data_IF_651497659969
#
_entry.id   IF_651497659969
#
_cell.length_a   1.000
_cell.length_b   1.000
_cell.length_c   1.000
_cell.angle_alpha   90.00
_cell.angle_beta   90.00
_cell.angle_gamma   90.00
#
_symmetry.space_group_name_H-M   'P 1'
#
loop_
_entity.id
_entity.type
_entity.pdbx_description
1 polymer ?
#
# COMPACT_ATOMS: atom_id res chain seq x y z
N UNK A 1 -13.58 35.77 -25.09
CA UNK A 1 -13.63 35.05 -26.13
C UNK A 1 -13.34 33.19 -25.92
N UNK A 2 -14.51 32.91 -26.92
CA UNK A 2 -14.74 31.47 -26.99
C UNK A 2 -13.59 30.71 -26.93
N UNK A 3 -13.51 29.79 -25.96
CA UNK A 3 -12.46 28.55 -26.20
C UNK A 3 -12.92 27.88 -27.21
N UNK A 4 -12.18 27.52 -28.12
CA UNK A 4 -12.36 26.60 -29.30
C UNK A 4 -12.46 25.20 -28.75
N UNK A 5 -13.17 24.58 -29.36
CA UNK A 5 -13.52 23.46 -29.52
C UNK A 5 -12.26 21.99 -29.13
N UNK A 6 -11.77 22.74 -30.23
CA UNK A 6 -10.36 22.02 -29.62
C UNK A 6 -9.24 21.91 -28.62
N UNK A 7 -9.43 23.64 -28.02
CA UNK A 7 -9.00 23.71 -26.32
C UNK A 7 -9.37 22.70 -25.49
N UNK A 8 -11.38 23.29 -25.80
CA UNK A 8 -11.77 22.28 -24.32
C UNK A 8 -11.40 20.96 -24.37
N UNK A 9 -11.16 20.34 -25.55
CA UNK A 9 -11.14 18.59 -25.75
C UNK A 9 -9.83 18.40 -25.39
N UNK A 10 -8.94 19.43 -25.75
CA UNK A 10 -7.40 19.06 -25.06
C UNK A 10 -6.95 19.05 -23.81
N UNK A 11 -7.93 20.17 -23.17
CA UNK A 11 -7.98 20.25 -21.69
C UNK A 11 -8.79 19.13 -21.10
N UNK A 12 -9.67 18.54 -21.38
CA UNK A 12 -10.57 17.09 -20.88
C UNK A 12 -9.55 16.15 -20.64
N UNK A 13 -8.70 16.14 -21.67
CA UNK A 13 -7.71 15.13 -22.12
C UNK A 13 -6.56 15.06 -20.98
N UNK A 14 -6.05 16.56 -20.60
CA UNK A 14 -4.97 16.75 -19.62
C UNK A 14 -5.87 16.68 -18.23
N UNK A 15 -6.96 16.87 -18.31
CA UNK A 15 -7.88 16.22 -16.74
C UNK A 15 -7.77 14.99 -16.70
N UNK A 16 -8.42 14.05 -17.77
CA UNK A 16 -8.42 12.76 -17.33
C UNK A 16 -7.00 12.26 -17.13
N UNK A 17 -5.57 12.47 -17.96
CA UNK A 17 -4.63 12.01 -17.10
C UNK A 17 -4.07 12.23 -15.90
N UNK A 18 -4.43 13.49 -15.46
CA UNK A 18 -4.25 13.97 -14.12
C UNK A 18 -5.18 13.13 -13.33
N UNK A 19 -6.17 12.77 -13.45
CA UNK A 19 -7.32 12.00 -12.50
C UNK A 19 -6.61 10.25 -12.50
N UNK A 20 -6.38 9.94 -13.75
CA UNK A 20 -5.78 8.67 -13.35
C UNK A 20 -4.47 8.30 -12.74
N UNK A 21 -3.69 9.27 -12.85
CA UNK A 21 -2.34 9.20 -11.79
C UNK A 21 -2.53 9.87 -10.19
N UNK A 22 -3.56 10.67 -10.08
CA UNK A 22 -4.00 10.97 -8.52
C UNK A 22 -4.98 9.27 -8.16
N UNK A 23 -5.60 8.62 -9.03
CA UNK A 23 -6.81 7.51 -8.57
C UNK A 23 -5.24 6.26 -8.64
N UNK A 24 -4.23 6.41 -9.73
CA UNK A 24 -3.55 5.27 -9.33
C UNK A 24 -2.32 5.19 -7.81
N UNK A 25 -2.14 6.85 -7.56
CA UNK A 25 -1.29 6.99 -5.97
C UNK A 25 -2.27 6.56 -5.13
N UNK A 26 -2.96 7.40 -5.39
CA UNK A 26 -3.90 7.11 -4.15
C UNK A 26 -4.75 5.32 -3.82
N UNK A 27 -5.06 5.05 -4.62
CA UNK A 27 -5.09 3.20 -4.48
C UNK A 27 -3.54 2.37 -3.92
N UNK A 28 -2.63 3.22 -4.14
CA UNK A 28 -1.03 2.35 -3.69
C UNK A 28 -1.31 3.11 -2.41
N UNK A 29 -1.49 4.11 -1.64
CA UNK A 29 -1.74 4.24 -0.52
C UNK A 29 -2.76 3.44 0.19
N UNK A 30 -3.51 3.52 -0.23
CA UNK A 30 -5.15 2.83 0.15
C UNK A 30 -4.44 1.30 0.59
N UNK A 31 -3.66 0.64 -0.64
CA UNK A 31 -3.11 -1.15 -0.54
C UNK A 31 -2.25 -0.81 0.72
N UNK A 32 -1.40 0.32 0.49
CA UNK A 32 -0.62 0.16 2.39
C UNK A 32 -1.04 0.17 3.34
N UNK A 33 -2.05 0.94 3.11
CA UNK A 33 -3.23 1.18 4.62
C UNK A 33 -3.80 -0.37 5.04
N UNK A 34 -4.29 -0.99 4.28
CA UNK A 34 -4.99 -2.64 4.25
C UNK A 34 -3.97 -3.24 4.81
N UNK A 35 -2.55 -3.33 4.26
CA UNK A 35 -1.63 -4.11 4.69
C UNK A 35 -1.52 -3.53 6.15
N UNK A 36 -1.39 -2.63 6.20
CA UNK A 36 -0.64 -1.86 7.51
C UNK A 36 -1.30 -2.22 8.87
N UNK A 37 -2.92 -2.50 8.50
CA UNK A 37 -4.11 -2.29 9.00
C UNK A 37 -3.93 -3.28 10.16
N UNK A 38 -3.88 -3.30 11.60
CA UNK A 38 -3.49 -4.57 12.42
C UNK A 38 -5.33 -5.01 12.57
N UNK A 39 -4.98 -6.24 12.97
CA UNK A 39 -6.01 -7.65 14.07
C UNK A 39 -7.06 -6.74 15.11
N UNK A 40 -5.98 -5.39 15.68
CA UNK A 40 -6.96 -5.30 17.03
C UNK A 40 -7.75 -4.07 16.60
N UNK A 41 -7.85 -3.53 15.23
CA UNK A 41 -8.12 -2.44 14.42
C UNK A 41 -9.15 -3.15 13.37
N UNK A 42 -9.47 -4.50 13.39
CA UNK A 42 -9.95 -4.96 12.25
C UNK A 42 -9.33 -5.15 10.80
N UNK A 43 -7.91 -5.51 10.69
CA UNK A 43 -7.15 -5.72 9.89
C UNK A 43 -6.52 -7.31 9.87
N UNK A 44 -5.48 -7.33 8.93
CA UNK A 44 -5.26 -8.74 9.32
C UNK A 44 -3.46 -8.80 9.64
N UNK A 45 -2.89 -7.60 9.83
CA UNK A 45 -1.66 -7.24 10.54
C UNK A 45 -1.53 -7.89 11.88
N UNK A 46 -0.92 -8.72 12.58
CA UNK A 46 0.06 -9.41 13.66
C UNK A 46 0.40 -8.09 14.55
N UNK A 47 -0.29 -7.86 15.74
CA UNK A 47 0.13 -6.72 16.55
C UNK A 47 1.06 -7.51 17.84
N UNK A 48 2.03 -6.59 18.33
CA UNK A 48 2.48 -6.95 19.18
C UNK A 48 3.36 -5.51 19.78
N UNK A 49 3.78 -4.76 18.90
CA UNK A 49 4.77 -3.83 19.59
C UNK A 49 4.36 -2.38 17.97
N UNK A 50 3.36 -2.97 17.14
CA UNK A 50 3.96 -2.26 16.00
C UNK A 50 5.33 -2.22 14.77
N UNK A 51 5.71 -2.68 15.74
CA UNK A 51 7.25 -2.79 14.42
C UNK A 51 7.24 -3.32 12.96
N UNK A 52 5.84 -4.23 13.09
CA UNK A 52 5.63 -5.41 11.79
C UNK A 52 5.38 -4.37 10.71
N UNK A 53 4.11 -3.28 11.23
CA UNK A 53 3.32 -2.30 10.53
C UNK A 53 4.68 -1.19 9.86
N UNK A 54 4.92 -0.60 11.21
CA UNK A 54 5.96 0.16 10.46
C UNK A 54 7.43 -0.15 9.61
N UNK A 55 7.24 -1.44 9.22
CA UNK A 55 8.76 -2.11 8.48
C UNK A 55 8.21 -2.23 6.80
N UNK A 56 6.62 -1.79 6.74
CA UNK A 56 6.41 -1.60 5.36
C UNK A 56 6.37 -0.52 4.62
N UNK A 57 7.46 -0.97 3.94
CA UNK A 57 8.32 0.02 2.85
C UNK A 57 7.44 0.13 1.26
N UNK A 58 7.33 1.14 0.57
CA UNK A 58 7.50 1.09 -0.85
C UNK A 58 8.41 1.79 -2.06
N UNK A 59 8.96 1.52 -3.02
CA UNK A 59 10.24 1.75 -3.91
C UNK A 59 9.74 1.20 -4.90
N UNK A 60 10.72 2.59 -5.98
CA UNK A 60 10.30 2.42 -7.82
C UNK A 60 12.12 2.00 -8.04
N UNK A 61 12.53 1.27 -7.49
CA UNK A 61 13.98 0.74 -7.82
C UNK A 61 14.06 -0.79 -7.96
N UNK A 62 12.80 -1.36 -7.11
CA UNK A 62 12.65 -2.69 -6.54
C UNK A 62 11.98 -3.17 -5.23
N UNK A 63 12.12 -4.87 -5.27
CA UNK A 63 11.42 -5.32 -3.85
C UNK A 63 12.23 -4.76 -2.52
N UNK A 64 11.71 -4.00 -1.50
CA UNK A 64 12.24 -3.69 -0.19
C UNK A 64 12.96 -4.67 0.33
N UNK A 65 14.71 -4.58 0.60
CA UNK A 65 15.09 -5.88 1.27
C UNK A 65 14.57 -6.24 2.84
N UNK A 66 14.93 -7.11 3.20
CA UNK A 66 15.12 -7.47 4.59
C UNK A 66 15.87 -6.40 5.26
N UNK A 67 15.35 -5.97 6.30
CA UNK A 67 16.64 -5.48 7.07
C UNK A 67 17.37 -6.19 8.22
N UNK A 68 18.30 -6.36 8.29
CA UNK A 68 19.50 -7.50 9.51
C UNK A 68 18.68 -7.39 10.54
N UNK A 69 18.98 -8.60 10.94
CA UNK A 69 18.80 -9.08 12.71
C UNK A 69 17.15 -8.23 12.95
N UNK A 70 17.37 -8.11 14.20
CA UNK A 70 15.77 -7.82 14.64
C UNK A 70 15.74 -6.45 14.94
N UNK A 71 15.43 -5.73 13.46
CA UNK A 71 15.46 -4.19 13.65
C UNK A 71 14.41 -3.47 13.86
N UNK A 72 14.33 -2.25 14.38
CA UNK A 72 13.19 -1.90 15.44
C UNK A 72 12.82 -0.38 14.43
N UNK A 73 11.76 -0.61 13.76
CA UNK A 73 11.25 0.85 13.44
C UNK A 73 10.90 1.41 13.84
N UNK A 74 11.32 2.69 14.48
CA UNK A 74 10.91 4.11 14.84
C UNK A 74 9.52 4.29 14.43
N UNK A 75 10.05 4.49 12.78
CA UNK A 75 8.55 5.91 12.78
C UNK A 75 8.39 4.80 11.60
N UNK A 76 7.23 5.13 10.86
CA UNK A 76 6.13 4.81 9.42
C UNK A 76 7.66 4.76 8.36
N UNK A 77 7.99 3.28 7.77
CA UNK A 77 8.20 3.79 6.37
C UNK A 77 7.50 4.73 5.26
N UNK A 78 7.63 5.64 4.75
CA UNK A 78 7.14 6.69 4.15
C UNK A 78 7.05 5.61 2.40
N UNK A 79 5.62 5.07 3.09
CA UNK A 79 4.51 4.89 1.44
C UNK A 79 4.04 6.49 0.58
N UNK A 80 3.59 7.54 1.19
CA UNK A 80 3.31 8.70 1.09
C UNK A 80 4.57 9.01 -0.22
N UNK A 81 5.81 9.43 0.46
CA UNK A 81 6.69 9.82 -0.41
C UNK A 81 6.92 9.63 -1.52
N UNK A 82 6.99 7.69 -1.66
CA UNK A 82 7.03 7.35 -2.86
C UNK A 82 5.85 7.26 -4.43
N UNK A 83 4.78 7.24 -3.66
CA UNK A 83 3.37 7.69 -4.14
C UNK A 83 3.51 9.11 -4.88
N UNK A 84 3.84 10.31 -3.49
CA UNK A 84 3.74 11.32 -4.56
C UNK A 84 4.59 11.89 -5.71
N UNK A 85 5.72 10.80 -6.19
CA UNK A 85 6.18 11.13 -6.98
C UNK A 85 6.11 9.62 -8.36
N UNK A 86 5.22 9.47 -8.13
CA UNK A 86 4.91 7.84 -8.66
C UNK A 86 4.15 8.20 -9.94
N UNK A 87 4.53 8.35 -11.31
CA UNK A 87 4.29 8.26 -12.75
C UNK A 87 3.39 7.03 -12.92
N UNK A 88 1.97 7.16 -13.58
CA UNK A 88 1.33 6.57 -14.45
C UNK A 88 2.23 5.34 -15.18
N UNK A 89 1.81 4.18 -14.53
CA UNK A 89 2.51 2.76 -15.42
C UNK A 89 3.89 2.60 -14.77
N UNK A 90 4.12 3.40 -13.87
CA UNK A 90 5.40 3.00 -13.42
C UNK A 90 5.64 1.96 -12.62
N UNK A 91 6.29 0.73 -12.65
CA UNK A 91 6.40 -0.20 -11.54
C UNK A 91 6.81 0.47 -9.91
N UNK A 92 6.02 -0.38 -9.05
CA UNK A 92 5.97 0.48 -7.66
C UNK A 92 6.01 -1.43 -6.96
N UNK A 93 6.96 -1.40 -5.82
CA UNK A 93 7.22 -2.53 -4.73
C UNK A 93 6.97 -2.03 -3.75
N UNK A 94 6.01 -2.84 -2.94
CA UNK A 94 5.66 -2.18 -1.48
C UNK A 94 6.09 -3.84 -0.75
N UNK A 95 6.41 -3.95 0.63
CA UNK A 95 7.60 -5.21 1.04
C UNK A 95 7.62 -4.37 2.11
N UNK A 96 8.08 -5.65 3.07
CA UNK A 96 7.80 -5.79 4.41
C UNK A 96 9.51 -5.60 4.58
N UNK A 97 9.94 -4.92 5.50
CA UNK A 97 11.71 -5.04 5.45
C UNK A 97 11.72 -5.71 6.97
N UNK A 98 10.78 -6.75 7.72
CA UNK A 98 11.16 -6.75 9.25
C UNK A 98 11.55 -8.32 8.69
N UNK A 99 12.08 -9.11 9.14
CA UNK A 99 12.70 -10.57 8.81
C UNK A 99 11.55 -11.63 8.77
N UNK A 100 11.03 -11.06 10.08
CA UNK A 100 9.79 -12.35 10.96
C UNK A 100 8.79 -12.03 9.46
N UNK A 101 8.76 -10.92 9.15
CA UNK A 101 7.24 -10.31 8.15
C UNK A 101 6.69 -12.29 7.29
N UNK A 102 7.47 -12.53 6.82
CA UNK A 102 7.43 -13.63 6.30
C UNK A 102 6.67 -14.99 6.68
N UNK A 103 6.99 -15.49 7.93
CA UNK A 103 6.91 -16.47 8.60
C UNK A 103 5.26 -15.66 9.30
N UNK A 104 5.12 -14.28 9.91
CA UNK A 104 3.71 -14.11 10.00
C UNK A 104 3.00 -14.23 8.79
N UNK A 105 3.52 -13.99 7.84
CA UNK A 105 2.42 -13.54 6.72
C UNK A 105 1.76 -15.15 6.62
N UNK A 106 2.76 -15.83 5.95
CA UNK A 106 2.33 -17.90 5.01
C UNK A 106 2.47 -18.56 6.65
N UNK A 107 2.86 -18.02 8.10
CA UNK A 107 2.61 -19.42 8.80
C UNK A 107 3.94 -20.22 9.13
N UNK A 108 3.83 -20.91 9.71
CA UNK A 108 5.39 -21.90 9.98
C UNK A 108 4.69 -23.30 10.79
N UNK A 109 5.43 -24.29 9.83
CA UNK A 109 5.13 -26.14 10.68
C UNK A 109 6.59 -26.11 10.37
N UNK A 110 7.13 -26.61 11.59
CA UNK A 110 8.00 -26.94 12.02
C UNK A 110 9.12 -26.86 13.01
N UNK A 111 9.70 -27.49 13.21
CA UNK A 111 11.51 -27.36 14.57
C UNK A 111 12.02 -25.96 14.73
N UNK A 112 12.29 -25.18 15.62
CA UNK A 112 13.36 -23.95 15.04
C UNK A 112 14.44 -25.00 15.81
N UNK A 113 16.20 -23.81 15.81
CA UNK A 113 17.08 -24.59 16.26
C UNK A 113 17.43 -25.01 17.29
N UNK A 114 16.64 -24.81 18.51
CA UNK A 114 16.59 -25.19 19.79
C UNK A 114 15.47 -26.68 19.71
N UNK A 115 14.91 -27.24 18.63
CA UNK A 115 14.14 -28.31 18.88
C UNK A 115 12.33 -28.11 19.45
N UNK A 116 11.93 -26.95 19.27
CA UNK A 116 10.83 -26.18 19.60
C UNK A 116 9.92 -26.23 18.12
N UNK A 117 8.89 -27.05 18.39
CA UNK A 117 8.24 -27.46 17.32
C UNK A 117 6.37 -26.20 17.25
N UNK A 118 6.44 -25.89 16.28
CA UNK A 118 5.47 -24.55 16.23
C UNK A 118 4.58 -25.32 14.90
N UNK A 119 3.34 -24.83 15.16
CA UNK A 119 2.25 -25.42 14.45
C UNK A 119 1.78 -23.45 14.15
N UNK A 120 2.17 -22.71 13.43
CA UNK A 120 1.48 -21.17 13.45
C UNK A 120 0.77 -21.14 12.19
N UNK A 121 -0.16 -20.86 12.47
CA UNK A 121 -0.94 -20.49 10.53
C UNK A 121 -0.61 -18.94 10.68
N UNK A 122 -0.94 -18.65 9.26
CA UNK A 122 -0.42 -17.39 8.55
C UNK A 122 -1.53 -16.37 8.77
N UNK A 123 -1.06 -15.16 8.80
CA UNK A 123 -2.04 -13.84 8.78
C UNK A 123 -2.05 -13.83 7.57
N UNK A 124 -2.04 -13.85 6.45
CA UNK A 124 -2.01 -13.64 5.19
C UNK A 124 -2.32 -11.73 5.11
N UNK A 125 -1.69 -10.96 5.35
CA UNK A 125 -2.12 -10.09 5.23
C UNK A 125 -1.89 -9.33 3.92
N UNK A 126 -0.92 -9.90 3.44
CA UNK A 126 -0.32 -9.38 2.04
C UNK A 126 -1.59 -9.73 0.73
N UNK A 127 -1.76 -11.17 0.87
CA UNK A 127 -2.71 -11.86 -0.02
C UNK A 127 -4.35 -11.11 0.34
N UNK A 128 -4.55 -10.66 1.68
CA UNK A 128 -5.58 -9.98 1.85
C UNK A 128 -5.77 -8.95 1.10
N UNK A 129 -4.74 -8.06 1.35
CA UNK A 129 -5.21 -6.74 0.72
C UNK A 129 -4.62 -7.16 -0.95
N UNK A 130 -3.99 -7.70 -1.67
CA UNK A 130 -4.37 -8.28 -2.68
C UNK A 130 -5.55 -8.29 -3.41
N UNK A 131 -6.09 -9.15 -3.07
CA UNK A 131 -7.42 -10.07 -2.49
C UNK A 131 -8.55 -8.50 -2.66
N UNK A 132 -8.04 -7.95 -1.75
CA UNK A 132 -9.06 -6.30 -1.81
C UNK A 132 -8.87 -5.60 -2.79
N UNK A 133 -8.10 -5.24 -3.56
CA UNK A 133 -7.61 -4.57 -4.57
C UNK A 133 -9.04 -3.71 -5.75
N UNK A 134 -9.74 -4.55 -5.98
CA UNK A 134 -10.70 -3.79 -6.86
C UNK A 134 -11.51 -2.64 -5.77
N UNK A 135 -11.85 -3.07 -4.81
CA UNK A 135 -12.23 -2.54 -3.42
C UNK A 135 -11.64 -0.95 -3.29
N UNK A 136 -10.26 -1.32 -3.36
CA UNK A 136 -9.43 -0.19 -2.87
C UNK A 136 -9.36 1.00 -3.87
N UNK A 137 -9.18 0.62 -5.55
CA UNK A 137 -9.56 1.04 -6.23
C UNK A 137 -10.58 1.65 -6.43
N UNK A 138 -11.91 1.10 -6.45
CA UNK A 138 -12.93 2.10 -6.34
C UNK A 138 -12.89 2.79 -4.91
N UNK A 139 -12.37 2.83 -4.07
CA UNK A 139 -12.81 3.75 -2.86
C UNK A 139 -11.90 4.67 -3.15
N UNK A 140 -10.59 4.64 -4.25
CA UNK A 140 -9.71 5.72 -4.48
C UNK A 140 -10.55 6.96 -5.27
N UNK A 141 -11.22 6.15 -6.02
CA UNK A 141 -12.13 6.63 -6.94
C UNK A 141 -12.98 7.58 -6.77
N UNK A 142 -14.06 7.43 -5.55
CA UNK A 142 -14.97 7.84 -4.69
C UNK A 142 -14.48 8.77 -4.05
N UNK A 143 -12.98 8.67 -3.65
CA UNK A 143 -12.95 9.99 -2.34
C UNK A 143 -12.29 11.07 -3.55
N UNK A 144 -12.04 11.02 -4.71
CA UNK A 144 -10.84 11.89 -5.65
C UNK A 144 -12.61 12.44 -6.14
N UNK A 145 -13.41 11.59 -6.40
CA UNK A 145 -14.84 12.13 -7.01
C UNK A 145 -15.41 13.49 -6.37
N UNK A 146 -15.64 13.00 -4.55
CA UNK A 146 -15.99 14.13 -3.55
C UNK A 146 -15.17 14.97 -3.28
N UNK A 147 -13.87 14.77 -3.52
CA UNK A 147 -13.02 15.86 -3.19
C UNK A 147 -13.47 17.01 -4.35
N UNK A 148 -13.68 16.68 -5.35
CA UNK A 148 -14.03 17.59 -6.67
C UNK A 148 -14.94 18.39 -6.69
N UNK A 149 -16.15 17.67 -5.90
CA UNK A 149 -17.42 18.40 -5.80
C UNK A 149 -17.58 19.03 -4.68
N UNK A 150 -16.71 18.79 -3.60
CA UNK A 150 -16.73 19.95 -2.21
C UNK A 150 -15.93 21.37 -2.81
N UNK A 151 -14.97 21.19 -3.52
CA UNK A 151 -14.23 22.24 -4.67
C UNK A 151 -14.95 23.10 -5.58
N UNK A 152 -15.99 22.47 -5.92
CA UNK A 152 -17.12 22.92 -6.50
C UNK A 152 -18.44 23.58 -6.34
N UNK A 153 -18.33 23.57 -5.00
CA UNK A 153 -19.37 24.75 -4.31
C UNK A 153 -19.01 25.68 -3.63
#
# INVERSE_FOLDING_TARGET
>A
MSNSFAATVSAWAAQSEKRLEATHRRSIELLADEMRETKPNGGRLPFQAGNLARSLMASTQGMPQGAEGAAVFLKDQDVGAVTATLDLGQPVWIGYQAIYARRQNYGFVGADSLGRVYNQAGSYFVEGAIANWQQIVAKAVAELQSGVEAKSK
#
